data_IF_492858068659
#
_entry.id   IF_492858068659
#
_cell.length_a   1.000
_cell.length_b   1.000
_cell.length_c   1.000
_cell.angle_alpha   90.00
_cell.angle_beta   90.00
_cell.angle_gamma   90.00
#
_symmetry.space_group_name_H-M   'P 1'
#
loop_
_entity.id
_entity.type
_entity.pdbx_description
1 polymer ?
#
# COMPACT_ATOMS: atom_id res chain seq x y z
N UNK A 1 57.78 -36.52 25.65
CA UNK A 1 57.04 -35.98 26.80
C UNK A 1 56.78 -34.29 26.41
N UNK A 2 55.70 -33.76 26.29
CA UNK A 2 55.14 -32.76 26.33
C UNK A 2 55.90 -31.43 26.76
N UNK A 3 55.38 -30.67 26.18
CA UNK A 3 55.77 -28.89 26.44
C UNK A 3 54.35 -28.22 26.99
N UNK A 4 54.38 -27.61 28.04
CA UNK A 4 53.30 -26.69 29.08
C UNK A 4 53.41 -25.36 27.84
N UNK A 5 52.01 -25.01 27.63
CA UNK A 5 51.76 -24.08 27.65
C UNK A 5 50.45 -22.73 28.29
N UNK A 6 51.08 -22.37 28.89
CA UNK A 6 50.40 -21.43 29.75
C UNK A 6 49.34 -20.42 29.26
N UNK A 7 48.46 -19.95 28.77
CA UNK A 7 48.48 -18.21 29.08
C UNK A 7 47.04 -17.81 28.78
N UNK A 8 46.19 -17.51 30.32
CA UNK A 8 45.54 -16.30 30.75
C UNK A 8 43.71 -16.31 30.15
N UNK A 9 43.41 -16.62 31.17
CA UNK A 9 42.14 -16.13 31.53
C UNK A 9 41.74 -14.64 31.55
N UNK A 10 41.28 -13.65 30.61
CA UNK A 10 41.27 -12.06 30.43
C UNK A 10 39.33 -12.59 31.05
N UNK A 11 39.38 -11.99 32.38
CA UNK A 11 37.89 -11.06 32.40
C UNK A 11 37.83 -10.19 31.97
N UNK A 12 36.58 -10.26 31.29
CA UNK A 12 36.19 -8.91 30.27
C UNK A 12 34.48 -8.83 30.65
N UNK A 13 34.18 -8.64 32.11
CA UNK A 13 32.82 -8.30 32.51
C UNK A 13 32.63 -6.52 32.89
N UNK A 14 32.51 -5.72 31.42
CA UNK A 14 31.79 -4.33 31.37
C UNK A 14 30.86 -4.11 30.95
N UNK A 15 29.64 -3.99 30.94
CA UNK A 15 28.86 -4.12 29.43
C UNK A 15 27.49 -3.78 30.48
N UNK A 16 27.22 -2.20 31.03
CA UNK A 16 25.88 -1.89 31.63
C UNK A 16 24.86 -1.60 30.82
N UNK A 17 24.41 -3.14 30.07
CA UNK A 17 22.86 -3.04 29.96
C UNK A 17 22.13 -4.39 29.94
N UNK A 18 21.04 -4.08 30.76
CA UNK A 18 20.19 -5.37 31.08
C UNK A 18 19.95 -5.80 29.97
N UNK A 19 20.61 -7.09 30.01
CA UNK A 19 20.05 -7.93 28.63
C UNK A 19 18.75 -8.67 28.75
N UNK A 20 18.00 -8.66 28.25
CA UNK A 20 17.03 -8.77 28.11
C UNK A 20 17.13 -10.54 27.09
N UNK A 21 16.84 -11.42 27.79
CA UNK A 21 16.72 -12.97 27.08
C UNK A 21 15.82 -12.84 25.93
N UNK A 22 16.72 -12.65 24.93
CA UNK A 22 15.92 -13.12 23.77
C UNK A 22 16.49 -14.86 23.21
N UNK A 23 15.77 -15.42 23.29
CA UNK A 23 16.08 -17.02 23.01
C UNK A 23 17.09 -16.67 21.47
N UNK A 24 18.05 -17.79 21.77
CA UNK A 24 19.05 -17.69 20.12
C UNK A 24 18.35 -17.94 18.77
N UNK A 25 18.90 -17.10 17.56
CA UNK A 25 18.13 -17.09 16.45
C UNK A 25 17.74 -18.39 16.03
N UNK A 26 18.10 -19.11 16.16
CA UNK A 26 18.44 -20.69 15.94
C UNK A 26 17.10 -21.09 16.66
N UNK A 27 16.79 -20.97 18.20
CA UNK A 27 15.83 -21.15 18.55
C UNK A 27 14.34 -20.74 17.93
N UNK A 28 14.51 -19.80 18.22
CA UNK A 28 13.13 -18.40 17.52
C UNK A 28 13.11 -18.95 16.27
N UNK A 29 13.74 -19.71 14.97
CA UNK A 29 14.03 -20.26 13.71
C UNK A 29 12.97 -21.69 13.82
N UNK A 30 13.61 -22.73 14.99
CA UNK A 30 12.98 -24.28 15.38
C UNK A 30 11.69 -24.08 15.87
N UNK A 31 11.45 -23.02 16.53
CA UNK A 31 9.81 -22.83 17.03
C UNK A 31 8.87 -22.19 15.44
N UNK A 32 9.29 -21.92 14.56
CA UNK A 32 9.11 -21.45 13.72
C UNK A 32 8.59 -22.73 12.57
N UNK A 33 9.22 -24.37 12.96
CA UNK A 33 8.90 -25.13 11.40
C UNK A 33 7.83 -25.70 11.99
N UNK A 34 6.69 -25.32 11.10
CA UNK A 34 5.93 -26.05 10.26
C UNK A 34 4.85 -26.75 10.59
N UNK A 35 2.87 -26.14 10.60
CA UNK A 35 2.82 -27.40 9.48
C UNK A 35 2.09 -26.13 8.35
N UNK A 36 2.67 -26.04 7.42
CA UNK A 36 1.54 -25.08 6.07
C UNK A 36 2.02 -26.28 4.74
N UNK A 37 1.38 -26.23 3.86
CA UNK A 37 1.35 -26.95 2.47
C UNK A 37 2.78 -28.18 2.59
N UNK A 38 2.75 -29.46 2.92
CA UNK A 38 3.67 -30.81 2.99
C UNK A 38 4.89 -29.93 2.05
N UNK A 39 5.67 -30.02 2.41
CA UNK A 39 7.01 -28.89 1.62
C UNK A 39 7.23 -28.15 1.11
N UNK A 40 6.31 -26.41 1.59
CA UNK A 40 7.22 -25.19 1.96
C UNK A 40 7.21 -24.66 2.92
N UNK A 41 7.77 -23.52 3.54
CA UNK A 41 8.33 -22.93 4.58
C UNK A 41 6.62 -22.15 5.05
N UNK A 42 6.32 -21.94 6.30
CA UNK A 42 5.21 -20.97 6.80
C UNK A 42 5.35 -19.82 5.73
N UNK A 43 4.11 -19.19 4.70
CA UNK A 43 4.16 -17.94 4.32
C UNK A 43 5.32 -17.93 3.13
N UNK A 44 5.52 -19.65 2.70
CA UNK A 44 6.19 -19.60 1.09
C UNK A 44 7.34 -19.20 1.36
N UNK A 45 8.13 -18.29 1.69
CA UNK A 45 8.92 -17.78 1.64
C UNK A 45 10.13 -18.52 2.84
N UNK A 46 11.47 -18.49 2.31
CA UNK A 46 12.29 -19.34 3.56
C UNK A 46 12.99 -18.15 4.47
N UNK A 47 13.19 -18.55 5.67
CA UNK A 47 13.23 -17.62 6.78
C UNK A 47 14.87 -16.49 6.55
N UNK A 48 15.78 -16.77 5.58
CA UNK A 48 16.55 -15.75 5.25
C UNK A 48 16.07 -14.78 4.33
N UNK A 49 15.48 -14.62 3.28
CA UNK A 49 14.59 -14.10 2.97
C UNK A 49 13.43 -13.33 3.50
N UNK A 50 12.56 -13.97 4.44
CA UNK A 50 11.73 -12.96 5.46
C UNK A 50 12.36 -11.94 5.82
N UNK A 51 13.91 -12.66 6.70
CA UNK A 51 14.90 -11.90 7.13
C UNK A 51 15.47 -10.77 6.39
N UNK A 52 15.74 -10.76 5.56
CA UNK A 52 16.22 -9.64 4.27
C UNK A 52 15.28 -8.35 4.43
N UNK A 53 13.89 -8.97 3.37
CA UNK A 53 12.88 -8.12 3.77
C UNK A 53 12.48 -7.48 4.93
N UNK A 54 12.10 -8.23 5.81
CA UNK A 54 12.10 -7.43 7.51
C UNK A 54 13.43 -6.35 8.15
N UNK A 55 14.52 -6.72 7.48
CA UNK A 55 15.50 -5.85 7.51
C UNK A 55 15.43 -4.29 6.52
N UNK A 56 14.98 -4.68 5.34
CA UNK A 56 14.74 -3.55 4.43
C UNK A 56 13.69 -2.96 4.64
N UNK A 57 12.22 -3.66 5.61
CA UNK A 57 11.35 -2.70 6.22
C UNK A 57 11.68 -1.53 6.87
N UNK A 58 12.54 -2.37 7.79
CA UNK A 58 13.30 -1.45 9.31
C UNK A 58 13.57 -0.57 8.40
N UNK A 59 14.46 -0.50 7.81
CA UNK A 59 15.31 0.63 7.34
C UNK A 59 14.22 1.59 6.48
N UNK A 60 13.17 1.70 5.66
CA UNK A 60 12.29 1.89 5.02
C UNK A 60 11.70 2.79 6.33
N UNK A 61 11.25 2.31 7.23
CA UNK A 61 10.65 3.03 8.53
C UNK A 61 11.34 4.05 8.88
N UNK A 62 12.49 4.05 9.26
CA UNK A 62 13.70 5.11 9.73
C UNK A 62 14.07 5.80 8.88
N UNK A 63 13.55 5.61 7.62
CA UNK A 63 13.79 6.39 6.55
C UNK A 63 12.82 6.37 5.56
N UNK A 64 11.85 7.33 6.05
CA UNK A 64 10.19 7.44 5.67
C UNK A 64 10.51 7.96 4.22
N UNK A 65 9.86 7.32 3.30
CA UNK A 65 9.99 7.47 1.83
C UNK A 65 11.07 7.26 1.18
N UNK A 66 11.63 6.95 1.72
CA UNK A 66 13.56 6.40 1.01
C UNK A 66 13.30 5.00 0.54
N UNK A 67 13.69 5.01 -0.50
CA UNK A 67 13.74 3.72 -1.52
C UNK A 67 15.02 2.59 -1.37
N UNK A 68 14.67 1.64 -0.16
CA UNK A 68 15.61 1.03 0.44
C UNK A 68 15.76 -0.34 -0.45
N UNK A 69 17.15 -0.75 -1.47
CA UNK A 69 17.03 -1.88 -2.16
C UNK A 69 17.29 -3.19 -1.01
N UNK A 70 16.21 -4.08 -1.76
CA UNK A 70 16.27 -5.44 -0.52
C UNK A 70 16.73 -6.68 -1.89
N UNK A 71 17.41 -7.44 -1.75
CA UNK A 71 17.37 -8.89 -2.27
C UNK A 71 15.91 -9.53 -2.50
N UNK A 72 15.26 -9.25 -3.44
CA UNK A 72 14.04 -9.60 -4.17
C UNK A 72 13.81 -10.98 -4.91
N UNK A 73 13.56 -11.72 -4.60
CA UNK A 73 13.28 -13.10 -5.57
C UNK A 73 12.47 -13.90 -6.32
N UNK A 74 12.55 -14.21 -7.61
CA UNK A 74 11.26 -14.79 -8.12
C UNK A 74 9.96 -15.67 -7.19
N UNK A 75 8.80 -15.09 -7.70
CA UNK A 75 8.02 -15.50 -6.97
C UNK A 75 6.84 -16.60 -7.59
N UNK A 76 5.57 -17.53 -7.35
CA UNK A 76 5.12 -18.31 -8.11
C UNK A 76 4.16 -17.51 -8.67
N UNK A 77 4.42 -16.03 -9.05
CA UNK A 77 3.26 -15.40 -10.33
C UNK A 77 4.09 -14.65 -11.29
N UNK A 78 3.37 -14.20 -12.65
CA UNK A 78 4.35 -13.23 -13.30
C UNK A 78 5.10 -12.21 -12.91
N UNK A 79 6.42 -11.81 -13.17
CA UNK A 79 6.88 -10.52 -13.28
C UNK A 79 5.83 -9.10 -13.23
N UNK A 80 5.99 -8.69 -12.69
CA UNK A 80 4.43 -7.16 -12.19
C UNK A 80 3.54 -7.42 -11.95
N UNK A 81 3.00 -8.88 -11.25
CA UNK A 81 1.81 -9.11 -10.66
C UNK A 81 1.95 -8.79 -9.17
N UNK A 82 2.49 -7.55 -9.20
CA UNK A 82 2.60 -7.30 -7.49
C UNK A 82 3.80 -8.21 -6.62
N UNK A 83 5.03 -8.72 -7.19
CA UNK A 83 5.82 -9.76 -6.34
C UNK A 83 6.40 -9.18 -5.02
N UNK A 84 6.55 -7.87 -5.33
CA UNK A 84 7.00 -6.97 -3.82
C UNK A 84 6.33 -7.30 -3.07
N UNK A 85 4.75 -6.62 -3.39
CA UNK A 85 3.88 -6.59 -2.18
C UNK A 85 3.58 -7.72 -1.46
N UNK A 86 3.51 -8.59 -2.36
CA UNK A 86 3.34 -10.59 -2.16
C UNK A 86 4.92 -11.13 -1.08
N UNK A 87 5.83 -10.33 -1.29
CA UNK A 87 7.38 -10.56 -0.88
C UNK A 87 6.61 -10.10 0.89
N UNK A 88 6.50 -8.46 0.95
CA UNK A 88 6.44 -7.78 2.29
C UNK A 88 5.07 -8.33 2.77
N UNK A 89 4.06 -9.00 2.45
CA UNK A 89 2.90 -9.46 3.19
C UNK A 89 3.16 -10.97 3.77
N UNK A 90 3.76 -11.55 2.91
CA UNK A 90 4.16 -12.94 3.66
C UNK A 90 5.53 -13.28 4.40
N UNK A 91 6.01 -11.97 4.62
CA UNK A 91 7.28 -11.76 5.49
C UNK A 91 6.83 -10.95 6.88
N UNK A 92 5.18 -10.46 6.64
CA UNK A 92 4.78 -9.93 7.91
C UNK A 92 3.67 -10.54 8.56
N UNK A 93 3.27 -11.42 8.10
CA UNK A 93 2.41 -12.28 8.47
C UNK A 93 2.57 -13.30 9.63
N UNK A 94 1.98 -13.13 10.74
CA UNK A 94 1.68 -14.09 12.00
C UNK A 94 0.60 -14.96 11.66
N UNK A 95 0.66 -16.16 12.23
CA UNK A 95 -0.41 -17.08 12.03
C UNK A 95 -1.50 -16.63 13.03
N UNK A 96 -1.49 -15.73 13.81
CA UNK A 96 -3.15 -15.23 14.26
C UNK A 96 -3.79 -14.23 13.49
N UNK A 97 -2.68 -13.51 12.08
CA UNK A 97 -3.30 -12.65 11.57
C UNK A 97 -4.51 -12.71 10.46
N UNK A 98 -5.47 -11.74 10.13
CA UNK A 98 -6.69 -11.89 9.39
C UNK A 98 -5.77 -10.85 8.27
N UNK A 99 -5.71 -11.70 7.04
CA UNK A 99 -5.29 -10.93 6.07
C UNK A 99 -6.83 -10.55 4.52
N UNK A 100 -6.32 -9.27 4.43
CA UNK A 100 -7.00 -8.72 3.69
C UNK A 100 -6.36 -8.27 1.95
N UNK A 101 -6.94 -8.51 0.92
CA UNK A 101 -6.28 -8.62 -0.20
C UNK A 101 -7.17 -8.10 -1.17
N UNK A 102 -6.73 -6.67 -1.70
CA UNK A 102 -7.82 -6.36 -2.83
C UNK A 102 -6.62 -5.77 -3.89
N UNK A 103 -7.52 -5.51 -4.99
CA UNK A 103 -6.86 -5.34 -6.76
C UNK A 103 -7.81 -4.09 -7.09
N UNK A 104 -7.63 -2.91 -7.56
CA UNK A 104 -8.75 -2.41 -7.85
C UNK A 104 -9.69 -1.69 -6.92
N UNK A 105 -9.68 -2.03 -5.83
CA UNK A 105 -10.42 -2.48 -4.83
C UNK A 105 -11.46 -2.90 -4.72
N UNK A 106 -11.32 -4.14 -5.62
CA UNK A 106 -11.92 -5.29 -5.30
C UNK A 106 -11.15 -6.57 -4.57
N UNK A 107 -11.46 -7.33 -3.74
CA UNK A 107 -11.40 -8.23 -3.12
C UNK A 107 -11.78 -9.91 -3.67
N UNK A 108 -12.53 -9.62 -4.99
CA UNK A 108 -12.95 -10.74 -5.84
C UNK A 108 -12.08 -11.03 -7.16
N UNK A 109 -11.08 -9.84 -7.39
CA UNK A 109 -10.26 -9.63 -8.43
C UNK A 109 -9.40 -10.90 -9.29
N UNK A 110 -9.13 -11.51 -10.00
CA UNK A 110 -8.22 -12.55 -10.33
C UNK A 110 -7.03 -12.57 -9.19
N UNK A 111 -5.98 -11.25 -9.37
CA UNK A 111 -4.99 -10.75 -8.74
C UNK A 111 -5.11 -11.13 -7.38
N UNK A 112 -6.21 -10.79 -6.69
CA UNK A 112 -6.25 -10.40 -5.57
C UNK A 112 -7.06 -11.59 -4.83
N UNK A 113 -8.25 -12.46 -5.36
CA UNK A 113 -7.72 -14.01 -5.19
C UNK A 113 -6.71 -15.10 -4.93
N UNK A 114 -5.92 -14.95 -6.05
CA UNK A 114 -4.93 -15.84 -6.35
C UNK A 114 -3.80 -15.55 -5.13
N UNK A 115 -3.58 -13.94 -4.99
CA UNK A 115 -2.58 -14.07 -3.27
C UNK A 115 -3.28 -14.12 -2.64
N UNK A 116 -4.21 -14.20 -2.19
CA UNK A 116 -5.07 -14.43 -1.00
C UNK A 116 -4.88 -16.01 -0.70
N UNK A 117 -5.25 -16.88 -1.98
CA UNK A 117 -5.31 -18.08 -1.94
C UNK A 117 -3.52 -18.58 -1.53
N UNK A 118 -2.70 -18.18 -2.43
CA UNK A 118 -1.05 -18.44 -2.09
C UNK A 118 -1.37 -18.13 -0.54
N UNK A 119 -1.28 -17.16 0.23
CA UNK A 119 -1.44 -16.93 1.50
C UNK A 119 -2.13 -18.13 2.31
N UNK A 120 -3.65 -18.54 2.25
CA UNK A 120 -3.81 -19.28 2.86
C UNK A 120 -3.25 -20.26 2.60
N UNK A 121 -3.23 -21.48 1.50
CA UNK A 121 -2.45 -22.06 1.02
C UNK A 121 -0.88 -22.67 1.86
N UNK A 122 -0.37 -21.45 2.18
CA UNK A 122 0.91 -21.38 2.39
C UNK A 122 1.60 -20.88 3.85
N UNK A 123 0.56 -20.72 4.85
CA UNK A 123 0.78 -20.18 5.80
C UNK A 123 -0.95 -19.76 6.76
N UNK A 124 -1.83 -20.44 5.96
CA UNK A 124 -3.22 -21.11 6.79
C UNK A 124 -3.58 -19.82 8.12
N UNK A 125 -3.66 -18.76 7.59
CA UNK A 125 -3.73 -17.34 8.05
C UNK A 125 -5.63 -16.98 7.74
N UNK A 126 -6.06 -16.92 8.12
CA UNK A 126 -7.64 -16.62 8.25
C UNK A 126 -7.31 -15.16 7.22
N UNK A 127 -8.54 -15.41 6.53
CA UNK A 127 -8.88 -13.90 5.64
C UNK A 127 -10.52 -13.69 5.44
N UNK A 128 -10.23 -12.10 5.28
CA UNK A 128 -11.81 -11.51 5.11
C UNK A 128 -11.55 -10.28 3.93
N UNK A 129 -12.89 -10.48 3.66
CA UNK A 129 -13.30 -9.06 2.96
C UNK A 129 -13.34 -7.79 3.65
N UNK A 130 -13.81 -7.81 5.03
CA UNK A 130 -13.87 -6.51 5.93
C UNK A 130 -12.58 -6.17 6.28
N UNK A 131 -12.25 -4.69 5.89
CA UNK A 131 -11.50 -3.90 5.89
C UNK A 131 -11.56 -3.81 7.37
N UNK A 132 -12.34 -3.53 8.33
CA UNK A 132 -12.30 -3.60 9.79
C UNK A 132 -11.64 -4.38 10.78
N UNK A 133 -11.64 -6.14 10.05
CA UNK A 133 -11.37 -7.27 10.54
C UNK A 133 -9.76 -7.87 10.58
N UNK A 134 -9.39 -6.84 9.62
CA UNK A 134 -7.69 -7.17 9.08
C UNK A 134 -6.90 -6.60 9.28
N UNK A 135 -6.27 -7.50 10.06
CA UNK A 135 -4.35 -6.99 11.28
C UNK A 135 -3.42 -6.83 9.70
N UNK A 136 -3.25 -7.47 8.40
CA UNK A 136 -2.92 -6.73 7.31
C UNK A 136 -3.67 -6.91 6.54
N UNK A 137 -3.37 -5.77 5.38
CA UNK A 137 -4.08 -5.18 4.25
C UNK A 137 -3.38 -5.36 2.72
N UNK A 138 -3.08 -6.22 2.24
CA UNK A 138 -2.45 -5.99 0.98
C UNK A 138 -3.36 -5.33 -0.15
N UNK A 139 -2.53 -4.53 -1.11
CA UNK A 139 -3.74 -3.58 -1.89
C UNK A 139 -2.66 -3.53 -3.23
N UNK A 140 -3.45 -3.50 -4.23
CA UNK A 140 -3.10 -2.94 -5.54
C UNK A 140 -4.09 -1.74 -6.35
N UNK A 141 -3.07 -0.81 -6.41
CA UNK A 141 -4.07 0.81 -6.40
C UNK A 141 -4.97 1.23 -5.89
N UNK A 142 -5.04 1.01 -4.53
CA UNK A 142 -6.37 1.57 -3.87
C UNK A 142 -5.97 1.51 -2.67
N UNK A 143 -6.68 2.61 -1.73
CA UNK A 143 -6.70 2.39 -0.16
C UNK A 143 -8.22 2.33 0.38
N UNK A 144 -8.29 1.05 1.18
CA UNK A 144 -9.66 1.62 1.80
C UNK A 144 -10.68 2.38 2.11
N UNK A 145 -11.63 3.15 2.14
CA UNK A 145 -12.13 4.05 2.06
C UNK A 145 -12.52 4.43 3.97
N UNK A 146 -12.58 3.09 4.49
CA UNK A 146 -12.81 2.51 5.92
C UNK A 146 -11.24 3.46 6.04
N UNK A 147 -11.20 3.76 7.39
CA UNK A 147 -10.38 4.74 7.88
C UNK A 147 -9.11 3.19 8.76
N UNK A 148 -8.12 3.27 8.62
CA UNK A 148 -7.04 2.42 9.08
C UNK A 148 -6.52 2.58 10.31
N UNK A 149 -6.40 1.45 11.64
CA UNK A 149 -6.28 1.32 12.58
C UNK A 149 -4.65 1.47 13.05
N UNK A 150 -3.78 1.77 14.20
CA UNK A 150 -3.16 1.59 14.62
C UNK A 150 -2.48 -0.37 15.02
N UNK A 151 -3.52 -0.86 15.09
CA UNK A 151 -2.84 -2.49 14.68
C UNK A 151 -2.93 -2.81 13.14
N UNK A 152 -3.33 -1.95 12.53
CA UNK A 152 -3.53 -2.56 10.69
C UNK A 152 -2.23 -2.26 10.65
N UNK A 153 -1.91 -3.35 9.09
CA UNK A 153 -0.64 -2.60 8.17
C UNK A 153 -1.40 -2.23 6.80
N UNK A 154 -0.68 -1.91 5.86
CA UNK A 154 -1.45 -1.81 4.53
C UNK A 154 0.32 -1.91 3.80
N UNK A 155 0.05 -2.83 2.67
CA UNK A 155 0.97 -3.06 1.85
C UNK A 155 0.77 -2.79 0.67
N UNK A 156 1.42 -1.94 0.01
CA UNK A 156 0.70 -1.24 -0.98
C UNK A 156 1.97 -1.62 -2.85
N UNK A 157 1.13 -2.49 -3.32
CA UNK A 157 2.27 -2.86 -4.32
C UNK A 157 2.82 -1.99 -5.20
N UNK A 158 4.23 -1.46 -5.71
CA UNK A 158 4.41 -0.64 -6.19
C UNK A 158 4.97 -1.34 -7.83
N UNK A 159 4.82 -1.01 -9.46
CA UNK A 159 5.08 -1.02 -10.40
C UNK A 159 6.40 -0.62 -10.46
N UNK A 160 6.83 0.95 -10.03
CA UNK A 160 7.76 1.44 -10.25
C UNK A 160 8.00 2.56 -9.28
N UNK A 161 9.30 2.35 -8.42
CA UNK A 161 9.63 3.43 -7.17
C UNK A 161 9.40 4.58 -6.69
N UNK A 162 10.08 4.83 -8.27
CA UNK A 162 10.69 6.55 -8.51
C UNK A 162 10.03 7.24 -8.81
N UNK A 163 9.07 8.33 -8.33
CA UNK A 163 8.70 9.13 -8.57
C UNK A 163 9.41 10.42 -10.14
N UNK A 164 10.62 10.67 -9.75
CA UNK A 164 11.45 10.97 -10.91
C UNK A 164 11.57 10.52 -12.03
N UNK A 165 11.15 8.92 -11.76
CA UNK A 165 11.01 8.56 -13.37
C UNK A 165 10.70 8.54 -14.57
N UNK A 166 9.52 9.75 -14.43
CA UNK A 166 8.51 10.18 -15.46
C UNK A 166 9.33 11.51 -16.17
N UNK A 167 10.14 12.16 -15.22
CA UNK A 167 11.35 13.33 -15.90
C UNK A 167 12.42 12.81 -15.87
N UNK A 168 13.29 11.97 -15.23
CA UNK A 168 14.58 11.38 -16.02
C UNK A 168 15.02 9.62 -15.56
N UNK A 169 14.86 8.98 -16.53
CA UNK A 169 14.89 7.59 -16.67
C UNK A 169 16.45 6.87 -16.26
N UNK A 170 17.18 7.54 -15.80
CA UNK A 170 18.48 7.46 -15.11
C UNK A 170 18.53 7.02 -13.47
N UNK A 171 18.50 5.53 -13.08
CA UNK A 171 18.28 5.42 -11.73
C UNK A 171 19.57 6.42 -10.87
N UNK A 172 20.76 6.12 -11.76
CA UNK A 172 21.90 6.39 -10.57
C UNK A 172 21.68 8.09 -10.79
N UNK A 173 21.36 8.82 -11.67
CA UNK A 173 21.25 10.43 -11.55
C UNK A 173 19.88 10.84 -10.41
N UNK A 174 18.97 9.93 -10.61
CA UNK A 174 17.90 9.93 -9.54
C UNK A 174 17.95 9.58 -7.54
N UNK A 175 19.08 9.07 -7.73
CA UNK A 175 19.56 8.15 -6.78
C UNK A 175 20.50 9.44 -5.92
N UNK A 176 21.16 10.12 -7.29
CA UNK A 176 22.30 11.66 -6.84
C UNK A 176 21.42 12.16 -6.06
N UNK A 177 19.93 12.56 -6.79
CA UNK A 177 18.75 13.65 -6.72
C UNK A 177 18.27 13.48 -5.23
N UNK A 178 17.70 12.55 -5.08
CA UNK A 178 17.30 12.15 -3.54
C UNK A 178 18.05 12.21 -2.95
N UNK A 179 19.59 11.55 -2.36
CA UNK A 179 21.01 12.42 -1.54
C UNK A 179 20.65 13.74 -1.25
N UNK A 180 20.74 14.27 -2.32
CA UNK A 180 21.05 15.86 -2.48
C UNK A 180 19.17 16.62 -2.29
N UNK A 181 18.53 16.39 -1.59
CA UNK A 181 16.87 16.67 -1.75
C UNK A 181 16.49 17.56 -3.47
N UNK A 182 17.06 17.34 -4.15
CA UNK A 182 17.25 17.93 -5.56
C UNK A 182 16.08 17.29 -6.46
N UNK A 183 14.89 18.01 -6.25
CA UNK A 183 13.79 17.66 -6.81
C UNK A 183 13.14 18.41 -8.02
N UNK A 184 14.09 19.59 -8.39
CA UNK A 184 13.63 20.69 -9.38
C UNK A 184 12.83 20.41 -10.79
N UNK A 185 13.76 19.31 -10.94
CA UNK A 185 13.16 18.46 -12.19
C UNK A 185 11.93 18.20 -12.16
N UNK A 186 11.14 17.78 -11.08
CA UNK A 186 9.67 17.51 -10.58
C UNK A 186 8.94 18.62 -10.89
N UNK A 187 9.68 19.39 -10.38
CA UNK A 187 8.83 20.95 -10.05
C UNK A 187 8.79 22.10 -11.48
N UNK A 188 9.47 21.68 -12.36
CA UNK A 188 9.66 22.20 -13.93
C UNK A 188 8.67 21.22 -14.47
N UNK A 189 8.80 19.90 -14.22
CA UNK A 189 7.82 19.35 -14.96
C UNK A 189 5.70 19.14 -14.38
N UNK A 190 5.82 19.58 -13.23
CA UNK A 190 4.45 20.17 -12.40
C UNK A 190 3.77 21.79 -13.34
N UNK A 191 4.77 22.28 -13.60
CA UNK A 191 4.72 24.06 -13.88
C UNK A 191 4.47 23.66 -15.31
N UNK A 192 4.99 22.75 -16.46
CA UNK A 192 4.82 22.54 -17.86
C UNK A 192 3.42 22.15 -17.67
N UNK A 193 2.78 20.95 -17.34
CA UNK A 193 1.50 20.34 -17.09
C UNK A 193 0.91 21.76 -17.11
N UNK A 194 0.62 22.73 -15.78
CA UNK A 194 0.17 23.93 -15.80
C UNK A 194 -0.36 25.05 -17.09
N UNK A 195 1.35 24.73 -17.40
CA UNK A 195 1.14 26.28 -18.58
C UNK A 195 0.20 24.89 -20.17
N UNK A 196 0.77 24.00 -20.11
CA UNK A 196 -0.02 22.95 -21.49
C UNK A 196 -1.53 22.78 -21.40
N UNK A 197 -2.03 22.17 -19.75
CA UNK A 197 -3.43 21.98 -19.77
C UNK A 197 -3.99 22.72 -18.72
N UNK A 198 -3.77 23.84 -18.25
CA UNK A 198 -4.38 24.50 -17.35
C UNK A 198 -4.37 24.02 -15.65
N UNK A 199 -4.05 22.42 -15.17
CA UNK A 199 -3.90 22.12 -13.72
C UNK A 199 -2.98 20.97 -13.90
N UNK A 200 -2.26 20.33 -13.10
CA UNK A 200 -1.39 19.16 -13.13
C UNK A 200 -2.32 17.96 -13.16
N UNK A 201 -1.95 17.92 -14.06
CA UNK A 201 -2.54 16.38 -15.17
C UNK A 201 -1.82 14.99 -14.78
N UNK A 202 -2.08 14.62 -13.26
CA UNK A 202 -1.29 13.22 -13.00
C UNK A 202 -2.88 12.52 -12.38
N UNK A 203 -3.36 11.67 -12.91
CA UNK A 203 -4.62 11.47 -12.27
C UNK A 203 -3.52 9.68 -11.29
N UNK A 204 -2.93 9.32 -11.38
CA UNK A 204 -2.43 8.05 -10.44
C UNK A 204 -0.67 8.81 -10.30
N UNK A 205 -0.12 7.55 -9.09
CA UNK A 205 1.26 8.18 -8.93
C UNK A 205 1.66 9.26 -8.39
N UNK A 206 0.98 9.71 -8.12
CA UNK A 206 0.91 11.46 -7.90
C UNK A 206 2.38 11.86 -6.79
N UNK A 207 3.42 12.80 -7.57
CA UNK A 207 4.84 13.09 -6.90
C UNK A 207 3.93 13.71 -5.37
N UNK A 208 4.49 12.66 -4.29
CA UNK A 208 4.45 13.14 -2.51
C UNK A 208 5.54 13.25 -2.43
N UNK A 209 5.92 14.66 -1.38
CA UNK A 209 6.32 14.62 -0.24
C UNK A 209 6.22 13.88 1.43
N UNK A 210 7.30 13.10 1.25
CA UNK A 210 7.10 12.34 2.50
C UNK A 210 8.37 12.69 3.67
N UNK A 211 7.66 13.17 4.87
CA UNK A 211 8.56 13.74 5.98
C UNK A 211 9.23 15.02 5.73
N UNK A 212 8.76 15.80 5.06
CA UNK A 212 9.71 17.00 4.23
C UNK A 212 10.49 17.07 3.65
N UNK A 213 10.71 15.26 2.98
CA UNK A 213 12.32 15.31 3.20
C UNK A 213 12.65 14.39 1.45
N UNK A 214 11.46 13.07 1.60
CA UNK A 214 11.97 12.35 0.08
C UNK A 214 10.77 12.77 -0.38
N UNK A 215 10.99 12.78 -1.58
CA UNK A 215 9.73 12.50 -2.88
C UNK A 215 9.54 11.16 -3.02
N UNK A 216 8.42 11.20 -2.82
CA UNK A 216 7.82 9.15 -2.65
C UNK A 216 6.74 9.32 -4.33
N UNK A 217 6.82 8.46 -4.77
CA UNK A 217 5.77 7.50 -5.49
C UNK A 217 4.57 6.67 -4.52
N UNK A 218 3.61 7.01 -4.41
CA UNK A 218 2.85 6.89 -3.61
C UNK A 218 2.28 5.03 -4.30
N UNK A 219 2.64 4.60 -4.80
CA UNK A 219 1.83 3.53 -5.52
C UNK A 219 0.95 4.31 -6.94
N UNK A 220 0.19 3.66 -7.91
CA UNK A 220 -0.79 3.41 -8.62
C UNK A 220 -1.89 3.79 -7.77
N UNK A 221 -2.17 4.47 -7.00
CA UNK A 221 -3.53 4.94 -6.20
C UNK A 221 -3.40 6.06 -7.16
N UNK A 222 -5.01 6.63 -6.80
CA UNK A 222 -5.52 7.81 -7.56
C UNK A 222 -5.20 8.92 -6.59
N UNK A 223 -5.66 10.32 -7.14
CA UNK A 223 -5.24 11.13 -6.40
C UNK A 223 -6.21 11.28 -5.42
N UNK A 224 -7.63 10.87 -5.26
CA UNK A 224 -8.39 10.25 -4.08
C UNK A 224 -7.40 9.63 -3.06
N UNK A 225 -6.44 8.96 -3.38
CA UNK A 225 -6.62 8.02 -2.28
C UNK A 225 -5.19 8.35 -1.41
N UNK A 226 -4.28 9.56 -2.25
CA UNK A 226 -3.15 10.21 -1.79
C UNK A 226 -3.36 10.86 -0.19
N UNK A 227 -4.60 11.54 0.29
CA UNK A 227 -4.13 12.41 1.33
C UNK A 227 -4.55 11.40 2.14
N UNK A 228 -4.80 9.70 1.99
CA UNK A 228 -5.25 9.07 2.97
C UNK A 228 -3.76 8.25 4.02
N UNK A 229 -2.61 8.91 3.33
CA UNK A 229 -1.89 8.37 3.79
C UNK A 229 -1.27 9.53 4.73
N UNK A 230 -0.99 10.56 4.88
CA UNK A 230 -1.15 11.87 5.54
C UNK A 230 -1.75 11.58 7.26
N UNK A 231 -0.81 11.85 8.05
CA UNK A 231 -1.10 12.19 9.90
C UNK A 231 -2.04 10.27 9.75
N UNK A 232 -1.54 9.60 9.34
CA UNK A 232 -2.21 7.78 9.26
C UNK A 232 -2.11 7.26 10.41
N UNK A 233 -2.55 6.63 11.22
CA UNK A 233 -2.52 5.80 12.57
C UNK A 233 -1.70 4.76 12.11
N UNK A 234 -1.48 4.00 10.82
CA UNK A 234 -1.67 2.96 10.48
C UNK A 234 0.11 2.73 10.02
N UNK A 235 0.73 1.50 9.98
CA UNK A 235 2.05 1.51 9.04
C UNK A 235 1.97 1.37 7.34
N UNK A 236 2.44 1.91 6.19
CA UNK A 236 2.20 1.68 5.34
C UNK A 236 3.84 1.28 4.65
N UNK A 237 3.38 -0.21 4.13
CA UNK A 237 4.84 -0.49 3.56
C UNK A 237 4.38 -0.53 1.85
N UNK A 238 5.51 -0.04 1.18
CA UNK A 238 5.48 -0.36 -0.16
C UNK A 238 6.78 -0.89 -1.16
N UNK A 239 6.29 -1.62 -2.05
CA UNK A 239 6.72 -2.80 -1.85
C UNK A 239 7.03 -3.19 -3.75
N UNK A 240 8.38 -2.86 -4.26
CA UNK A 240 8.17 -3.32 -5.76
C UNK A 240 9.16 -4.08 -5.71
N UNK A 241 8.92 -5.19 -6.41
CA UNK A 241 9.48 -6.78 -6.56
C UNK A 241 10.38 -6.80 -7.79
N UNK A 242 10.06 -6.04 -9.03
CA UNK A 242 11.02 -5.58 -9.94
C UNK A 242 12.11 -4.84 -9.92
N UNK A 243 11.97 -3.81 -9.44
CA UNK A 243 12.69 -3.03 -8.92
C UNK A 243 13.63 -2.96 -7.54
N UNK A 244 13.48 -4.17 -7.26
CA UNK A 244 13.79 -4.29 -6.00
C UNK A 244 14.05 -3.26 -4.49
N UNK A 245 13.11 -3.02 -4.79
CA UNK A 245 12.87 -1.78 -3.89
C UNK A 245 12.11 -1.69 -2.91
N UNK A 246 11.91 -1.32 -1.33
CA UNK A 246 11.13 -1.49 -0.42
C UNK A 246 11.32 0.09 0.62
N UNK A 247 10.00 0.62 0.74
CA UNK A 247 10.25 2.18 1.19
C UNK A 247 8.63 2.02 2.15
N UNK A 248 8.41 2.87 2.97
CA UNK A 248 7.67 2.64 3.90
C UNK A 248 7.15 4.53 4.33
N UNK A 249 6.02 4.42 4.52
CA UNK A 249 5.56 5.51 5.40
C UNK A 249 4.87 5.11 7.01
N UNK A 250 5.52 5.43 8.31
CA UNK A 250 5.54 5.43 8.96
C UNK A 250 4.34 5.93 9.63
N UNK A 251 3.21 5.21 10.87
CA UNK A 251 2.28 6.05 11.48
C UNK A 251 2.44 7.67 11.81
N UNK A 252 1.20 8.69 11.58
CA UNK A 252 1.98 10.03 12.17
C UNK A 252 2.90 11.03 11.50
N UNK A 253 2.79 10.32 10.13
CA UNK A 253 3.87 11.35 9.09
C UNK A 253 3.46 11.61 8.25
N UNK A 254 3.65 13.07 8.01
CA UNK A 254 3.35 14.15 7.05
C UNK A 254 4.04 13.68 5.45
N UNK A 255 2.67 13.65 4.84
CA UNK A 255 2.46 13.39 3.73
C UNK A 255 2.07 14.30 2.66
N UNK A 256 2.38 14.99 1.76
CA UNK A 256 2.26 16.36 1.46
C UNK A 256 2.59 16.35 -0.01
N UNK A 257 1.21 16.02 -1.13
CA UNK A 257 1.27 16.10 -2.55
C UNK A 257 1.61 17.20 -3.12
N UNK A 258 2.88 17.11 -3.78
CA UNK A 258 3.54 18.53 -4.59
C UNK A 258 2.44 19.38 -5.03
N UNK A 259 2.52 20.35 -4.74
CA UNK A 259 1.37 21.57 -5.46
C UNK A 259 2.30 23.15 -5.05
N UNK A 260 1.49 23.89 -6.20
CA UNK A 260 1.81 25.37 -6.13
C UNK A 260 1.39 26.36 -4.92
N UNK A 261 1.66 26.97 -4.34
CA UNK A 261 0.61 28.04 -3.39
C UNK A 261 -0.04 29.04 -4.27
N UNK A 262 0.12 28.89 -5.73
CA UNK A 262 -0.93 29.29 -6.40
C UNK A 262 -2.29 28.34 -7.28
N UNK A 263 -1.44 26.90 -6.81
CA UNK A 263 -2.52 25.64 -7.50
C UNK A 263 -2.41 24.40 -6.74
N UNK A 264 -3.19 24.57 -5.78
CA UNK A 264 -3.72 23.78 -4.84
C UNK A 264 -3.84 22.15 -5.59
N UNK A 265 -3.63 21.02 -4.87
CA UNK A 265 -3.65 19.88 -5.26
C UNK A 265 -5.34 19.50 -4.80
N UNK A 266 -5.47 18.76 -6.10
CA UNK A 266 -7.06 18.20 -6.53
C UNK A 266 -7.34 16.94 -6.41
N UNK A 267 -8.53 16.59 -6.41
CA UNK A 267 -8.34 14.80 -6.15
C UNK A 267 -9.81 14.89 -7.32
N UNK A 268 -9.76 13.68 -7.83
CA UNK A 268 -11.11 13.15 -8.80
C UNK A 268 -12.03 13.64 -8.23
N UNK A 269 -13.23 14.47 -8.93
CA UNK A 269 -14.66 14.76 -8.59
C UNK A 269 -15.62 14.08 -9.57
N UNK A 270 -16.59 13.75 -8.94
CA UNK A 270 -17.62 13.11 -9.48
C UNK A 270 -19.25 13.42 -9.53
N UNK A 271 -19.16 15.25 -9.95
CA UNK A 271 -19.98 16.32 -9.92
C UNK A 271 -21.08 15.55 -10.36
N UNK A 272 -22.44 15.13 -9.55
CA UNK A 272 -23.85 14.44 -10.18
C UNK A 272 -24.08 13.20 -9.95
N UNK A 273 -22.54 12.44 -9.37
CA UNK A 273 -22.39 11.33 -9.58
C UNK A 273 -22.65 10.29 -8.40
N UNK A 274 -23.49 9.75 -7.97
CA UNK A 274 -23.52 8.54 -6.75
C UNK A 274 -23.35 7.30 -7.48
N UNK A 275 -22.77 6.15 -6.49
CA UNK A 275 -22.60 4.96 -6.45
C UNK A 275 -24.09 4.36 -6.66
N UNK A 276 -24.14 3.67 -7.82
CA UNK A 276 -25.66 2.87 -8.39
C UNK A 276 -26.15 2.17 -7.41
N UNK A 277 -25.04 1.36 -7.05
CA UNK A 277 -25.70 0.10 -5.44
C UNK A 277 -26.20 0.66 -4.51
N UNK A 278 -25.31 1.93 -3.87
CA UNK A 278 -25.53 2.07 -2.32
C UNK A 278 -25.67 3.06 -2.28
N UNK A 279 -25.62 4.36 -3.11
CA UNK A 279 -25.87 6.13 -3.43
C UNK A 279 -25.29 6.67 -3.07
N UNK A 280 -23.60 5.98 -2.68
CA UNK A 280 -22.38 7.12 -1.92
C UNK A 280 -21.81 8.25 -3.09
N UNK A 281 -21.52 8.89 -2.54
CA UNK A 281 -21.37 10.26 -3.35
C UNK A 281 -19.55 10.83 -2.80
N UNK A 282 -19.32 10.02 -1.88
CA UNK A 282 -18.08 10.74 -0.95
C UNK A 282 -17.00 9.46 -0.70
N UNK A 283 -17.04 8.20 -1.83
CA UNK A 283 -16.19 7.27 -2.22
C UNK A 283 -15.61 7.35 -3.72
N UNK A 284 -14.06 6.97 -3.85
CA UNK A 284 -13.61 7.01 -5.05
C UNK A 284 -14.90 5.82 -6.17
N UNK A 285 -15.16 6.67 -7.12
CA UNK A 285 -16.09 6.30 -8.18
C UNK A 285 -15.23 5.44 -9.24
N UNK A 286 -15.44 4.50 -9.80
CA UNK A 286 -15.80 4.03 -11.64
C UNK A 286 -17.02 4.19 -12.65
N UNK A 287 -16.54 4.25 -13.77
CA UNK A 287 -17.87 3.84 -14.73
C UNK A 287 -17.65 3.00 -15.07
N UNK A 288 -18.52 1.90 -14.88
CA UNK A 288 -18.89 0.62 -15.25
C UNK A 288 -20.01 0.77 -16.88
N UNK A 289 -19.83 0.27 -17.95
CA UNK A 289 -20.45 0.10 -19.21
C UNK A 289 -21.21 -1.00 -19.01
N UNK A 290 -22.07 -1.38 -18.79
CA UNK A 290 -23.38 -2.22 -19.18
C UNK A 290 -23.49 -2.59 -20.59
N UNK A 291 -23.71 -3.81 -21.07
CA UNK A 291 -24.11 -4.38 -22.05
C UNK A 291 -25.56 -4.39 -21.99
N UNK A 292 -26.56 -3.24 -23.06
CA UNK A 292 -28.14 -3.55 -22.85
C UNK A 292 -28.47 -4.51 -23.02
N UNK A 293 -28.85 -4.82 -21.99
CA UNK A 293 -30.04 -6.23 -21.76
C UNK A 293 -30.23 -6.85 -23.01
N UNK A 294 -30.37 -8.26 -23.43
CA UNK A 294 -31.28 -8.63 -24.85
C UNK A 294 -32.91 -8.90 -25.01
N UNK A 295 -33.21 -8.01 -24.11
CA UNK A 295 -34.77 -8.05 -24.26
C UNK A 295 -35.39 -6.65 -25.18
N UNK A 296 -34.37 -6.42 -25.85
CA UNK A 296 -34.71 -5.84 -26.84
C UNK A 296 -35.58 -6.46 -28.33
N UNK A 297 -37.32 -6.38 -28.17
CA UNK A 297 -37.51 -6.60 -29.36
C UNK A 297 -37.35 -6.69 -30.57
N UNK A 298 -36.98 -6.71 -31.59
CA UNK A 298 -36.33 -6.96 -33.18
C UNK A 298 -36.78 -5.52 -33.39
N UNK A 299 -36.41 -4.37 -33.16
CA UNK A 299 -36.33 -3.04 -33.31
C UNK A 299 -34.58 -2.38 -33.47
N UNK A 300 -34.42 -2.39 -34.70
CA UNK A 300 -32.68 -2.33 -34.89
C UNK A 300 -32.17 -0.56 -34.45
N UNK A 301 -32.78 -0.36 -33.36
CA UNK A 301 -31.92 1.02 -32.74
C UNK A 301 -30.90 0.47 -32.16
N UNK A 302 -29.77 0.71 -32.55
CA UNK A 302 -28.08 0.60 -32.07
C UNK A 302 -28.26 0.65 -30.39
N UNK A 303 -28.50 -0.54 -29.93
CA UNK A 303 -28.57 -0.85 -28.17
C UNK A 303 -27.11 0.07 -27.12
N UNK A 304 -27.11 1.47 -27.26
CA UNK A 304 -26.17 2.39 -26.48
C UNK A 304 -25.98 1.40 -25.24
N UNK A 305 -24.46 1.20 -25.04
CA UNK A 305 -24.14 0.84 -23.47
C UNK A 305 -24.72 1.80 -22.48
N UNK A 306 -25.11 1.22 -21.67
CA UNK A 306 -25.34 2.28 -20.30
C UNK A 306 -24.09 2.67 -19.46
N UNK A 307 -23.70 3.61 -19.11
CA UNK A 307 -22.72 4.17 -18.40
C UNK A 307 -23.47 3.96 -16.89
N UNK A 308 -22.89 3.63 -16.03
CA UNK A 308 -23.57 3.79 -14.50
C UNK A 308 -21.82 4.00 -13.41
N UNK A 309 -22.10 4.75 -12.71
CA UNK A 309 -20.84 4.94 -11.31
C UNK A 309 -21.03 3.93 -10.76
N UNK A 310 -20.08 3.49 -10.16
CA UNK A 310 -20.08 2.59 -8.26
C UNK A 310 -18.45 2.63 -8.27
N UNK A 311 -18.69 2.47 -6.64
CA UNK A 311 -18.23 2.52 -5.16
C UNK A 311 -16.78 1.77 -5.95
N UNK A 312 -15.53 1.99 -6.12
CA UNK A 312 -14.55 1.25 -6.52
C UNK A 312 -14.40 0.42 -5.24
N UNK A 313 -14.02 0.64 -3.88
CA UNK A 313 -14.27 -0.22 -2.63
C UNK A 313 -15.36 -1.18 -2.55
N UNK A 314 -15.44 -2.11 -3.26
CA UNK A 314 -16.73 -3.30 -3.04
C UNK A 314 -17.07 -3.45 -1.67
N UNK A 315 -15.78 -3.83 -0.63
CA UNK A 315 -16.41 -4.63 0.84
C UNK A 315 -16.98 -2.93 1.51
N UNK A 316 -16.90 -1.81 1.13
CA UNK A 316 -17.70 -0.80 1.69
C UNK A 316 -18.62 -0.44 1.40
N UNK A 317 -18.82 -0.79 0.22
CA UNK A 317 -20.06 -0.73 -0.66
C UNK A 317 -20.63 -1.29 -0.08
N UNK A 318 -20.82 -2.30 0.23
CA UNK A 318 -21.47 -3.68 0.16
C UNK A 318 -22.06 -3.74 1.64
N UNK A 319 -21.82 -2.71 2.57
CA UNK A 319 -21.80 -2.56 4.34
C UNK A 319 -22.89 -1.26 3.83
N UNK A 320 -22.68 -0.16 3.10
CA UNK A 320 -23.14 0.81 2.95
C UNK A 320 -24.44 0.50 1.70
N UNK A 321 -24.93 -0.45 1.39
CA UNK A 321 -25.95 -1.25 0.88
C UNK A 321 -26.76 -1.55 2.11
N UNK A 322 -26.39 -2.20 2.99
CA UNK A 322 -27.16 -2.41 4.33
C UNK A 322 -27.27 -1.59 5.47
N UNK A 323 -26.26 -0.42 5.32
CA UNK A 323 -26.76 0.91 5.98
C UNK A 323 -26.41 1.86 4.96
N UNK A 324 -26.90 2.97 4.66
CA UNK A 324 -26.34 3.98 3.45
C UNK A 324 -25.51 4.93 4.03
N UNK A 325 -25.96 5.05 5.80
CA UNK A 325 -25.31 6.27 6.47
C UNK A 325 -24.36 6.33 6.79
N UNK A 326 -23.80 4.61 6.91
CA UNK A 326 -22.23 4.31 7.46
C UNK A 326 -21.47 5.34 7.07
N UNK A 327 -20.20 5.79 8.49
CA UNK A 327 -19.60 6.79 8.03
C UNK A 327 -18.31 6.12 7.93
N UNK A 328 -17.21 6.73 7.70
CA UNK A 328 -15.86 5.67 6.74
C UNK A 328 -14.76 5.18 8.40
N UNK A 329 -15.56 6.11 9.06
CA UNK A 329 -15.12 6.14 10.79
C UNK A 329 -15.56 4.92 12.17
N UNK A 330 -16.37 4.35 11.18
CA UNK A 330 -17.65 3.96 12.57
C UNK A 330 -17.27 2.74 12.99
N UNK A 331 -15.66 2.77 12.92
CA UNK A 331 -15.58 1.20 14.07
C UNK A 331 -14.42 1.88 15.21
N UNK A 332 -14.68 3.32 15.03
CA UNK A 332 -13.42 4.16 16.23
C UNK A 332 -14.05 4.66 16.83
N UNK A 333 -13.52 4.83 18.11
CA UNK A 333 -14.50 5.18 19.27
C UNK A 333 -14.31 6.67 19.56
N UNK A 334 -13.95 7.79 18.26
CA UNK A 334 -13.74 8.54 17.86
C UNK A 334 -14.06 9.48 16.17
N UNK A 335 -15.12 10.07 16.38
CA UNK A 335 -15.62 10.93 15.63
C UNK A 335 -15.07 11.93 14.62
N UNK A 336 -15.06 12.36 13.05
CA UNK A 336 -14.29 13.33 12.64
C UNK A 336 -12.96 13.15 12.26
N UNK A 337 -12.55 11.72 11.93
CA UNK A 337 -11.02 11.38 11.69
C UNK A 337 -10.93 12.02 10.40
N UNK A 338 -9.73 12.81 9.87
CA UNK A 338 -9.45 13.13 8.68
C UNK A 338 -9.03 11.58 8.22
N UNK A 339 -9.44 11.35 6.75
CA UNK A 339 -9.48 10.49 6.37
C UNK A 339 -10.15 10.25 4.48
N UNK A 340 -8.59 10.60 3.62
CA UNK A 340 -8.92 11.15 2.55
C UNK A 340 -9.65 11.92 2.20
N UNK A 341 -10.14 12.68 0.89
CA UNK A 341 -10.76 13.88 0.51
C UNK A 341 -12.29 14.21 1.41
N UNK A 342 -12.43 15.14 2.08
CA UNK A 342 -12.83 15.74 2.32
C UNK A 342 -14.44 15.57 1.55
N UNK A 343 -15.37 14.91 2.45
CA UNK A 343 -16.60 14.48 1.85
C UNK A 343 -17.21 15.69 1.04
N UNK A 344 -17.71 15.97 -0.01
CA UNK A 344 -17.86 17.68 -0.28
C UNK A 344 -19.41 17.69 0.34
N UNK A 345 -19.18 19.06 1.39
CA UNK A 345 -20.35 19.65 2.41
C UNK A 345 -21.24 19.82 0.94
N UNK A 346 -22.26 19.43 1.48
CA UNK A 346 -23.72 20.03 -0.13
C UNK A 346 -23.54 21.67 -0.01
N UNK A 347 -22.56 22.34 0.34
CA UNK A 347 -22.51 23.84 0.32
C UNK A 347 -21.41 24.38 0.63
N UNK A 348 -20.43 24.56 -0.37
CA UNK A 348 -19.49 25.87 -0.78
C UNK A 348 -19.16 25.62 -2.06
N UNK A 349 -19.75 26.99 -2.56
CA UNK A 349 -19.09 27.25 -4.15
C UNK A 349 -17.67 27.67 -4.22
N UNK A 350 -16.71 26.77 -4.40
CA UNK A 350 -15.53 27.70 -5.14
C UNK A 350 -15.45 27.95 -6.35
#
# INVERSE_FOLDING_TARGET
MAKETTSQHRDESTGGGTPVPTDSVDAALSAVETDGLSGYNYAYLDEHTKREVRRSMLKAVAIPGHQVPYASRPMPLARGWGTGGIQASLSLLGPADTLKVIDQGADESVNAANIRRLAENTAEVATTTDTTKADLIQSRHRIPEEVLTDDQRLVLQVPITDALRKVDPSDAANRRRHAHKNYGKMWVHLYENVVEYGEINIASRYPTMVANRYLMDPSPIPRWDVPKLDDANHLTILAAGREARIYAVPPHTSVEPLAFEDRSFTVERFPEQACHACGSTDTYLVEVSEEPGTTAGDDDTAASFETRYACNDSSFCAKRRENPNLPKDHHLDRSGVDWGPATPDGGENA
#
